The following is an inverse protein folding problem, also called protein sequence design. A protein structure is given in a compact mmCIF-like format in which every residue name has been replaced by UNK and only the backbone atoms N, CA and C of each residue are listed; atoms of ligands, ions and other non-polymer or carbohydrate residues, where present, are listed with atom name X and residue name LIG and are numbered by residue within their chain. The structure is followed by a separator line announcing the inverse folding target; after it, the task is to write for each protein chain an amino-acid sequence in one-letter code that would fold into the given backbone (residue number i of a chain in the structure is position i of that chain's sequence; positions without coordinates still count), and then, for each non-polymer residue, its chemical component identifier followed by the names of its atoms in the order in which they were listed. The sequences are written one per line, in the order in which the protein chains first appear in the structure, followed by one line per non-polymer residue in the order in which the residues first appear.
data_IF_295011686193
#
_entry.id   IF_295011686193
#
_cell.length_a   1.000
_cell.length_b   1.000
_cell.length_c   1.000
_cell.angle_alpha   90.00
_cell.angle_beta   90.00
_cell.angle_gamma   90.00
#
_symmetry.space_group_name_H-M   'P 1'
#
loop_
_entity.id
_entity.type
_entity.pdbx_description
1 polymer ?
#
# COMPACT_ATOMS: atom_id res chain seq x y z
N UNK A 1 -8.03 -32.44 50.11
CA UNK A 1 -8.57 -31.48 49.11
C UNK A 1 -8.18 -31.58 47.81
N UNK A 2 -9.34 -32.00 47.00
CA UNK A 2 -9.79 -32.41 45.77
C UNK A 2 -8.33 -31.90 44.71
N UNK A 3 -7.56 -32.73 43.81
CA UNK A 3 -6.68 -32.92 42.70
C UNK A 3 -7.95 -32.86 41.41
N UNK A 4 -7.76 -31.54 41.03
CA UNK A 4 -8.67 -31.18 39.63
C UNK A 4 -8.16 -32.29 38.62
N UNK A 5 -8.82 -33.52 38.24
CA UNK A 5 -7.78 -34.06 36.94
C UNK A 5 -8.43 -33.47 35.70
N UNK A 6 -7.85 -32.54 34.91
CA UNK A 6 -7.89 -32.09 33.95
C UNK A 6 -7.68 -32.70 32.88
N UNK A 7 -8.91 -33.42 31.89
CA UNK A 7 -8.23 -34.58 30.90
C UNK A 7 -7.38 -34.06 29.31
N UNK A 8 -6.44 -35.07 29.20
CA UNK A 8 -5.67 -34.85 28.55
C UNK A 8 -5.74 -34.17 27.04
N UNK A 9 -6.07 -32.91 27.49
CA UNK A 9 -6.73 -31.95 26.21
C UNK A 9 -6.93 -30.36 25.84
N UNK A 10 -7.34 -29.78 27.38
CA UNK A 10 -7.46 -28.60 27.43
C UNK A 10 -6.41 -28.03 28.35
N UNK A 11 -5.39 -27.75 27.49
CA UNK A 11 -4.33 -26.81 27.96
C UNK A 11 -4.73 -25.43 27.80
N UNK A 12 -5.10 -24.18 28.59
CA UNK A 12 -5.47 -23.52 28.35
C UNK A 12 -4.42 -22.30 27.48
N UNK A 13 -3.15 -22.47 27.09
CA UNK A 13 -2.02 -21.95 26.31
C UNK A 13 -2.04 -23.24 24.98
N UNK A 14 -2.89 -23.88 25.01
CA UNK A 14 -3.23 -24.56 23.13
C UNK A 14 -4.31 -24.18 22.32
N UNK A 15 -3.93 -22.82 22.06
CA UNK A 15 -5.00 -22.23 20.98
C UNK A 15 -5.20 -23.08 19.78
N UNK A 16 -6.55 -23.48 19.89
CA UNK A 16 -6.50 -24.44 18.84
C UNK A 16 -6.64 -23.75 17.06
N UNK A 17 -6.36 -24.76 16.20
CA UNK A 17 -5.70 -24.14 15.03
C UNK A 17 -7.26 -23.30 14.77
N UNK A 18 -8.37 -23.68 14.90
CA UNK A 18 -9.87 -23.43 14.69
C UNK A 18 -9.94 -21.63 14.82
N UNK A 19 -9.23 -21.63 16.70
CA UNK A 19 -9.47 -20.51 17.16
C UNK A 19 -8.62 -19.18 16.05
N UNK A 20 -7.24 -20.11 16.24
CA UNK A 20 -6.26 -19.26 15.41
C UNK A 20 -6.63 -18.93 13.66
N UNK A 21 -7.47 -19.75 13.27
CA UNK A 21 -8.18 -19.40 11.85
C UNK A 21 -8.97 -18.32 11.83
N UNK A 22 -9.99 -18.54 13.18
CA UNK A 22 -11.36 -17.19 13.26
C UNK A 22 -10.48 -16.58 13.31
N UNK A 23 -9.45 -16.16 14.24
CA UNK A 23 -8.98 -14.98 14.53
C UNK A 23 -8.15 -14.39 13.57
N UNK A 24 -7.39 -14.94 12.68
CA UNK A 24 -7.11 -14.70 11.36
C UNK A 24 -8.17 -14.59 10.21
N UNK A 25 -9.38 -14.90 10.05
CA UNK A 25 -10.55 -14.14 9.72
C UNK A 25 -11.01 -13.01 9.80
N UNK A 26 -11.26 -12.84 11.50
CA UNK A 26 -11.28 -11.25 12.12
C UNK A 26 -10.32 -10.32 11.90
N UNK A 27 -8.76 -10.49 11.65
CA UNK A 27 -8.09 -9.62 11.37
C UNK A 27 -7.64 -8.90 10.04
N UNK A 28 -8.35 -10.31 9.13
CA UNK A 28 -8.58 -10.33 7.54
C UNK A 28 -9.75 -9.00 6.98
N UNK A 29 -10.99 -9.06 7.76
CA UNK A 29 -11.68 -8.35 7.80
C UNK A 29 -11.60 -7.01 8.62
N UNK A 30 -11.04 -6.76 9.64
CA UNK A 30 -10.41 -5.47 9.90
C UNK A 30 -9.48 -4.67 9.34
N UNK A 31 -8.36 -5.63 9.15
CA UNK A 31 -7.00 -5.15 8.61
C UNK A 31 -6.88 -4.88 7.28
N UNK A 32 -7.81 -5.75 6.23
CA UNK A 32 -8.01 -6.16 4.76
C UNK A 32 -6.83 -6.71 4.65
N UNK A 33 -6.44 -7.79 3.37
CA UNK A 33 -5.22 -8.92 3.01
C UNK A 33 -4.15 -7.89 2.84
N UNK A 34 -3.68 -7.36 4.15
CA UNK A 34 -2.49 -6.58 4.12
C UNK A 34 -0.98 -7.95 4.23
N UNK A 35 0.06 -7.96 2.95
CA UNK A 35 0.97 -8.80 3.20
C UNK A 35 1.60 -8.48 4.61
N UNK A 36 2.17 -9.65 4.88
CA UNK A 36 3.08 -10.31 6.21
C UNK A 36 4.51 -9.61 6.22
N UNK A 37 4.70 -8.61 5.64
CA UNK A 37 5.54 -8.02 5.72
C UNK A 37 7.04 -7.95 6.90
N UNK A 38 8.00 -8.87 6.59
CA UNK A 38 9.51 -9.18 7.53
C UNK A 38 10.62 -8.68 7.41
N UNK A 39 11.59 -8.78 8.09
CA UNK A 39 12.97 -8.80 7.30
C UNK A 39 12.98 -7.02 6.61
N UNK A 40 13.83 -7.33 5.86
CA UNK A 40 14.07 -5.92 4.64
C UNK A 40 13.12 -5.47 4.14
N UNK A 41 12.52 -5.92 3.83
CA UNK A 41 10.81 -5.64 3.02
C UNK A 41 10.36 -4.94 4.28
N UNK A 42 10.15 -5.34 5.55
CA UNK A 42 9.46 -4.63 6.34
C UNK A 42 9.72 -3.12 6.18
N UNK A 43 11.37 -3.27 6.87
CA UNK A 43 11.63 -2.08 7.24
C UNK A 43 11.75 -1.02 5.68
N UNK A 44 12.00 -1.17 4.75
CA UNK A 44 11.85 -0.46 3.25
C UNK A 44 10.39 0.04 3.57
N UNK A 45 9.45 -0.59 3.78
CA UNK A 45 7.58 -0.15 3.53
C UNK A 45 7.76 0.73 4.77
N UNK A 46 8.06 0.32 6.02
CA UNK A 46 8.47 1.27 7.33
C UNK A 46 9.06 2.54 7.18
N UNK A 47 9.90 2.76 5.92
CA UNK A 47 11.00 4.27 6.05
C UNK A 47 9.95 4.65 5.07
N UNK A 48 9.37 4.26 3.94
CA UNK A 48 8.87 4.98 3.19
C UNK A 48 7.42 5.55 3.71
N UNK A 49 6.73 4.91 4.91
CA UNK A 49 5.61 5.44 5.15
C UNK A 49 6.09 6.75 6.28
N UNK A 50 6.89 6.12 6.73
CA UNK A 50 7.53 7.68 7.92
C UNK A 50 7.80 8.53 7.12
N UNK A 51 8.69 8.14 5.84
CA UNK A 51 9.14 9.12 5.00
C UNK A 51 7.93 10.57 4.47
N UNK A 52 6.72 9.46 4.09
CA UNK A 52 5.15 10.17 3.38
C UNK A 52 4.84 11.16 5.08
N UNK A 53 4.66 10.47 6.31
CA UNK A 53 4.24 11.09 7.58
C UNK A 53 4.99 12.17 7.93
N UNK A 54 6.10 12.35 7.39
CA UNK A 54 7.29 13.57 7.34
C UNK A 54 7.04 14.59 6.47
N UNK A 55 6.73 14.32 5.29
CA UNK A 55 6.17 15.08 4.61
C UNK A 55 4.81 15.84 4.49
N UNK A 56 3.46 15.07 5.05
CA UNK A 56 2.90 15.46 5.48
C UNK A 56 3.16 16.85 6.77
N UNK A 57 3.85 16.38 7.58
CA UNK A 57 3.51 17.46 8.67
C UNK A 57 4.40 18.75 8.54
N UNK A 58 5.83 18.11 7.83
CA UNK A 58 6.30 19.42 6.82
C UNK A 58 5.28 20.27 6.30
N UNK A 59 5.06 19.93 5.27
CA UNK A 59 3.53 20.75 4.60
C UNK A 59 2.41 21.37 5.16
N UNK A 60 1.80 20.67 6.57
CA UNK A 60 1.38 21.58 7.50
C UNK A 60 2.14 22.69 8.52
N UNK A 61 3.26 22.51 8.26
CA UNK A 61 4.24 23.46 9.07
C UNK A 61 4.50 24.72 7.85
N UNK A 62 4.89 24.09 6.77
CA UNK A 62 5.56 25.19 5.28
C UNK A 62 4.64 25.20 4.26
N UNK A 63 4.13 26.60 3.83
CA UNK A 63 3.38 26.45 2.64
C UNK A 63 4.11 25.52 1.50
N UNK A 64 3.24 24.60 1.09
CA UNK A 64 3.54 23.84 -0.06
C UNK A 64 2.78 23.87 -1.02
N UNK A 65 3.00 24.49 -2.38
CA UNK A 65 1.99 24.34 -3.28
C UNK A 65 0.40 22.74 -3.34
N UNK A 66 -0.17 23.26 -3.72
CA UNK A 66 -1.70 22.21 -3.23
C UNK A 66 -1.14 21.24 -4.45
N UNK A 67 -0.70 21.62 -5.85
CA UNK A 67 -0.68 20.76 -6.93
C UNK A 67 0.83 19.56 -6.26
N UNK A 68 1.73 20.10 -5.87
CA UNK A 68 2.88 19.52 -5.68
C UNK A 68 2.30 17.96 -4.65
N UNK A 69 1.71 18.79 -3.58
CA UNK A 69 1.24 18.10 -2.31
C UNK A 69 0.09 17.17 -2.35
N UNK A 70 -0.69 16.96 -3.71
CA UNK A 70 -1.12 16.27 -4.02
C UNK A 70 -0.93 14.89 -5.09
N UNK A 71 0.26 15.18 -5.56
CA UNK A 71 1.27 13.97 -6.89
C UNK A 71 2.28 13.69 -5.53
N UNK A 72 2.77 14.01 -4.60
CA UNK A 72 3.51 13.47 -3.61
C UNK A 72 2.99 12.77 -3.24
N UNK A 73 1.73 13.02 -2.02
CA UNK A 73 0.95 12.01 -1.74
C UNK A 73 0.55 10.82 -2.38
N UNK A 74 -0.08 10.90 -3.74
CA UNK A 74 -0.30 10.13 -4.23
C UNK A 74 0.56 9.20 -4.80
N UNK A 75 2.01 9.58 -5.04
CA UNK A 75 2.93 8.89 -5.78
C UNK A 75 3.57 8.07 -4.39
N UNK A 76 3.44 8.35 -2.90
CA UNK A 76 3.45 7.35 -2.19
C UNK A 76 2.25 6.73 -1.67
N UNK A 77 0.94 6.67 -2.09
CA UNK A 77 -0.22 5.97 -1.57
C UNK A 77 0.08 4.53 -2.91
N UNK A 78 0.42 5.05 -3.66
CA UNK A 78 0.12 4.02 -4.67
C UNK A 78 1.47 3.20 -4.55
N UNK A 79 2.82 3.90 -4.16
CA UNK A 79 4.01 2.38 -3.59
C UNK A 79 3.70 2.11 -2.64
N UNK A 80 3.32 2.43 -1.24
CA UNK A 80 2.70 1.83 -0.26
C UNK A 80 1.18 0.62 -0.92
N UNK A 81 0.19 1.32 -1.44
CA UNK A 81 -0.54 0.12 -1.54
C UNK A 81 0.13 -1.12 -2.20
N UNK A 82 1.19 -1.37 -3.29
CA UNK A 82 1.41 -2.26 -4.14
C UNK A 82 2.08 -2.97 -3.20
N UNK A 83 3.01 -2.34 -2.61
CA UNK A 83 3.88 -3.07 -1.68
C UNK A 83 3.53 -3.58 -0.18
N UNK A 84 2.39 -3.52 0.47
CA UNK A 84 1.18 -3.73 1.33
C UNK A 84 0.22 -4.71 0.76
N UNK A 85 -0.16 -4.49 -0.24
CA UNK A 85 -1.63 -5.11 -0.68
C UNK A 85 -0.86 -6.45 -1.81
N UNK A 86 -0.96 -7.25 -1.85
CA UNK A 86 0.01 -8.55 -2.75
C UNK A 86 -1.23 -8.75 -4.13
N UNK A 87 -0.46 -8.94 -5.29
CA UNK A 87 -1.41 -8.99 -6.13
C UNK A 87 -1.97 -9.85 -5.92
N UNK A 88 -2.21 -11.01 -5.29
CA UNK A 88 -2.78 -12.35 -5.13
C UNK A 88 -2.59 -12.53 -3.48
N UNK A 89 -4.06 -13.50 -2.87
CA UNK A 89 -4.04 -13.79 -1.41
C UNK A 89 -3.10 -15.04 -1.56
N UNK A 90 -2.65 -15.59 -2.11
CA UNK A 90 -1.41 -16.73 -2.37
C UNK A 90 -0.39 -16.01 -2.35
N UNK A 91 0.36 -15.01 -1.82
CA UNK A 91 1.80 -14.28 -2.17
C UNK A 91 1.33 -13.66 -1.13
N UNK A 92 1.09 -14.02 -0.02
CA UNK A 92 0.92 -12.69 1.40
C UNK A 92 1.99 -12.87 1.53
N UNK A 93 3.25 -14.12 1.46
CA UNK A 93 4.31 -13.98 2.25
C UNK A 93 5.87 -13.30 1.62
N UNK A 94 5.94 -12.81 0.51
CA UNK A 94 7.08 -12.04 0.21
C UNK A 94 6.90 -11.01 -0.95
N UNK A 95 7.09 -9.49 -0.79
CA UNK A 95 7.27 -8.48 -1.43
C UNK A 95 8.10 -9.44 -3.40
N UNK A 96 7.40 -9.43 -4.44
CA UNK A 96 7.40 -9.77 -5.71
C UNK A 96 7.74 -8.72 -6.62
N UNK A 97 8.80 -8.93 -7.90
CA UNK A 97 9.17 -7.69 -8.64
C UNK A 97 7.92 -7.48 -9.07
N UNK A 98 6.67 -8.01 -9.28
CA UNK A 98 4.78 -7.88 -9.92
C UNK A 98 4.02 -7.01 -8.81
N UNK A 99 5.25 -6.50 -7.57
CA UNK A 99 4.56 -5.40 -6.44
C UNK A 99 5.42 -4.06 -6.80
N UNK A 100 6.36 -4.82 -6.47
CA UNK A 100 7.54 -3.72 -7.13
C UNK A 100 7.35 -2.55 -8.44
N UNK A 101 7.21 -3.24 -9.62
CA UNK A 101 7.46 -2.32 -11.25
C UNK A 101 5.93 -1.88 -11.11
N UNK A 102 5.11 -2.33 -10.53
CA UNK A 102 3.77 -0.76 -10.59
C UNK A 102 3.80 0.17 -9.17
N UNK A 103 4.62 0.33 -8.85
CA UNK A 103 5.00 0.98 -7.64
C UNK A 103 6.01 1.83 -8.17
N UNK A 104 6.69 1.25 -9.15
CA UNK A 104 8.10 2.20 -9.86
C UNK A 104 7.59 2.92 -10.74
N UNK A 105 6.27 2.60 -11.76
CA UNK A 105 5.45 3.06 -12.73
C UNK A 105 4.75 4.32 -12.05
N UNK A 106 3.87 3.87 -11.08
CA UNK A 106 3.24 5.21 -10.01
C UNK A 106 4.53 6.55 -10.41
N UNK A 107 5.70 6.25 -9.60
CA UNK A 107 6.31 7.18 -9.21
C UNK A 107 6.60 7.72 -10.72
N UNK A 108 6.96 6.72 -11.43
CA UNK A 108 7.50 7.43 -12.91
C UNK A 108 6.65 8.66 -13.65
N UNK A 109 5.13 8.28 -13.76
CA UNK A 109 4.23 9.04 -13.81
C UNK A 109 3.96 10.14 -13.39
N UNK A 110 4.31 10.46 -11.76
CA UNK A 110 3.91 11.47 -11.02
C UNK A 110 5.02 12.69 -11.17
N UNK A 111 6.01 11.74 -11.57
CA UNK A 111 7.58 12.55 -11.75
C UNK A 111 7.43 12.97 -13.07
N UNK A 112 6.78 12.62 -14.14
CA UNK A 112 6.51 13.21 -15.21
C UNK A 112 5.50 14.71 -15.23
N UNK A 113 4.66 14.26 -14.40
CA UNK A 113 3.80 15.62 -13.98
C UNK A 113 4.17 17.00 -13.45
N UNK A 114 5.36 16.33 -12.28
CA UNK A 114 5.91 17.27 -11.28
C UNK A 114 6.95 17.94 -12.51
N UNK A 115 7.49 17.06 -13.33
CA UNK A 115 8.55 17.92 -14.12
C UNK A 115 8.02 18.87 -15.24
N UNK A 116 7.03 18.20 -15.70
CA UNK A 116 5.81 19.56 -16.41
C UNK A 116 5.42 20.54 -16.06
N UNK A 117 5.68 20.95 -14.81
CA UNK A 117 5.35 21.47 -14.07
C UNK A 117 4.00 22.33 -14.44
N UNK A 118 4.43 24.06 -14.43
CA UNK A 118 2.84 24.74 -15.05
C UNK A 118 2.23 24.13 -16.22
N UNK A 119 3.23 23.78 -17.04
CA UNK A 119 2.52 23.71 -18.98
C UNK A 119 1.70 22.49 -18.53
N UNK A 120 2.31 21.53 -17.93
CA UNK A 120 1.12 20.11 -17.97
C UNK A 120 -0.15 20.37 -17.49
N UNK A 121 -0.11 21.53 -16.53
CA UNK A 121 -1.57 21.68 -16.01
C UNK A 121 -2.35 22.53 -16.78
N UNK A 122 -1.14 23.51 -17.35
CA UNK A 122 -1.77 24.63 -18.52
C UNK A 122 -2.14 23.97 -19.82
N UNK A 123 -1.53 22.87 -20.62
CA UNK A 123 -1.95 21.81 -21.50
C UNK A 123 -3.48 20.91 -20.67
N UNK A 124 -4.44 21.13 -19.47
CA UNK A 124 -5.55 20.16 -19.54
C UNK A 124 -6.30 20.11 -20.32
N UNK A 125 -6.68 21.09 -21.40
CA UNK A 125 -7.80 21.05 -22.90
C UNK A 125 -6.98 20.78 -23.82
N UNK A 126 -5.60 20.71 -24.20
CA UNK A 126 -4.99 20.24 -25.39
C UNK A 126 -3.80 19.12 -24.84
N UNK A 127 -3.73 18.38 -23.94
CA UNK A 127 -3.07 17.41 -23.71
C UNK A 127 -1.79 17.05 -24.92
N UNK A 128 -0.55 16.97 -24.53
CA UNK A 128 0.31 16.10 -25.56
C UNK A 128 0.21 15.09 -25.61
N UNK A 129 0.36 13.95 -26.68
CA UNK A 129 0.39 12.74 -26.81
C UNK A 129 1.34 11.88 -25.40
N UNK A 130 1.83 12.39 -25.16
CA UNK A 130 2.70 11.70 -23.86
C UNK A 130 2.12 12.02 -22.32
N UNK A 131 1.21 13.31 -22.44
CA UNK A 131 0.58 13.60 -21.48
C UNK A 131 -0.62 12.61 -21.18
N UNK A 132 -1.54 12.12 -22.13
CA UNK A 132 -2.47 10.82 -22.78
C UNK A 132 -1.81 9.64 -21.97
N UNK A 133 -0.73 9.13 -22.66
CA UNK A 133 -0.20 7.98 -22.41
C UNK A 133 0.31 7.74 -21.13
N UNK A 134 0.82 8.91 -20.40
CA UNK A 134 1.15 8.42 -19.10
C UNK A 134 -0.11 8.72 -17.81
N UNK A 135 -1.23 9.45 -18.45
CA UNK A 135 -2.26 9.58 -17.97
C UNK A 135 -3.08 8.41 -17.89
N UNK A 136 -2.77 7.29 -18.83
CA UNK A 136 -3.73 6.15 -19.21
C UNK A 136 -2.94 5.14 -18.23
N UNK A 137 -1.84 4.87 -18.08
CA UNK A 137 -0.74 4.67 -17.55
C UNK A 137 -1.26 4.57 -15.68
N UNK A 138 -1.32 6.01 -15.70
CA UNK A 138 -1.63 6.50 -14.18
C UNK A 138 -3.10 5.89 -13.41
N UNK A 139 -4.25 6.43 -14.89
CA UNK A 139 -5.30 5.44 -14.23
C UNK A 139 -5.22 3.70 -14.38
N UNK A 140 -4.82 3.24 -15.01
CA UNK A 140 -4.97 1.69 -14.80
C UNK A 140 -4.00 1.41 -13.42
N UNK A 141 -3.24 1.95 -13.04
CA UNK A 141 -2.13 2.04 -11.94
C UNK A 141 -3.23 2.22 -10.62
N UNK A 142 -3.80 3.18 -10.48
CA UNK A 142 -5.08 3.45 -9.59
C UNK A 142 -6.25 1.92 -9.55
N UNK A 143 -6.79 2.12 -10.74
CA UNK A 143 -7.56 1.16 -10.74
C UNK A 143 -7.08 0.01 -9.86
N UNK A 144 -6.06 -0.54 -10.41
CA UNK A 144 -5.07 -2.05 -9.63
C UNK A 144 -4.90 -1.66 -8.40
N UNK A 145 -4.21 -0.61 -7.75
CA UNK A 145 -4.12 -0.66 -6.55
C UNK A 145 -5.06 -0.63 -6.02
N UNK A 146 -6.77 0.10 -6.65
CA UNK A 146 -7.94 -0.26 -5.71
C UNK A 146 -8.27 -1.26 -5.74
N UNK A 147 -8.31 -2.21 -6.94
CA UNK A 147 -8.82 -3.54 -6.98
C UNK A 147 -7.90 -4.81 -5.32
N UNK A 148 -6.23 -4.13 -5.57
CA UNK A 148 -5.85 -4.86 -4.18
C UNK A 148 -6.00 -4.69 -3.18
N UNK A 149 -6.33 -3.37 -2.72
CA UNK A 149 -6.52 -2.44 -1.47
C UNK A 149 -8.17 -3.42 -0.56
N UNK A 150 -9.01 -3.61 -2.22
CA UNK A 150 -10.70 -3.16 -1.35
C UNK A 150 -10.62 -5.22 -1.55
N UNK A 151 -10.14 -5.81 -1.91
CA UNK A 151 -10.03 -7.52 -1.67
C UNK A 151 -10.79 -7.89 -2.81
N UNK A 152 -10.92 -9.52 -3.06
CA UNK A 152 -11.60 -10.03 -4.31
C UNK A 152 -12.88 -10.07 -4.46
#
# INVERSE_FOLDING_TARGET
MTTVNIPPGNDPTVISDEALRKAEEFIEADEGAANRLGGLAGQVVTTIAIAMSLFHLYAAYAIVPTQELRYTHVAFTLVLSFLLFPLAARFRNRVRWWDVIPGILAVATIVYALWGGDDFTDRATTPDRWDVIVGVIFIVLVLEATRRTTGW
#
